data_IF_378401619799
#
_entry.id   IF_378401619799
#
_cell.length_a   1.000
_cell.length_b   1.000
_cell.length_c   1.000
_cell.angle_alpha   90.00
_cell.angle_beta   90.00
_cell.angle_gamma   90.00
#
_symmetry.space_group_name_H-M   'P 1'
#
loop_
_entity.id
_entity.type
_entity.pdbx_description
1 polymer ?
#
# COMPACT_ATOMS: atom_id res chain seq x y z
N UNK A 1 14.58 4.64 12.19
CA UNK A 1 13.67 4.41 10.64
C UNK A 1 13.81 2.75 10.01
N UNK A 2 12.91 1.86 9.91
CA UNK A 2 13.59 0.76 9.51
C UNK A 2 13.51 1.35 8.08
N UNK A 3 13.86 -0.04 7.56
CA UNK A 3 13.95 -0.05 6.03
C UNK A 3 12.70 -0.32 5.02
N UNK A 4 12.23 -0.02 4.17
CA UNK A 4 10.80 -0.15 3.51
C UNK A 4 11.51 -1.30 2.61
N UNK A 5 11.15 -2.28 2.30
CA UNK A 5 11.17 -3.18 1.10
C UNK A 5 9.40 -3.81 0.34
N UNK A 6 9.59 -4.19 -0.87
CA UNK A 6 8.44 -4.58 -1.37
C UNK A 6 8.59 -6.07 -1.81
N UNK A 7 7.76 -6.30 -1.95
CA UNK A 7 7.32 -8.32 -2.40
C UNK A 7 6.75 -7.86 -4.28
N UNK A 8 7.31 -8.90 -4.53
CA UNK A 8 7.17 -9.14 -6.15
C UNK A 8 5.42 -8.60 -6.40
N UNK A 9 4.91 -9.24 -5.75
CA UNK A 9 3.25 -9.21 -5.25
C UNK A 9 2.52 -7.47 -5.33
N UNK A 10 3.75 -6.89 -4.10
CA UNK A 10 3.50 -5.49 -4.09
C UNK A 10 3.73 -4.38 -5.25
N UNK A 11 4.79 -4.99 -5.83
CA UNK A 11 5.00 -4.42 -6.83
C UNK A 11 4.17 -4.36 -8.16
N UNK A 12 3.37 -6.00 -8.40
CA UNK A 12 2.80 -6.22 -9.56
C UNK A 12 1.36 -5.72 -8.89
N UNK A 13 0.73 -5.21 -8.17
CA UNK A 13 -0.05 -4.34 -7.76
C UNK A 13 0.21 -2.57 -7.53
N UNK A 14 1.17 -2.41 -7.26
CA UNK A 14 1.26 -1.10 -8.51
C UNK A 14 1.56 -0.88 -9.44
N UNK A 15 1.31 -1.87 -9.79
CA UNK A 15 1.59 -1.61 -11.52
C UNK A 15 0.03 -1.88 -12.35
N UNK A 16 -0.53 -2.84 -11.65
CA UNK A 16 -2.04 -3.10 -12.28
C UNK A 16 -3.19 -1.77 -11.57
N UNK A 17 -2.68 -1.21 -10.68
CA UNK A 17 -3.43 -0.13 -10.20
C UNK A 17 -3.08 1.42 -10.84
N UNK A 18 -1.66 1.45 -11.53
CA UNK A 18 -1.97 2.27 -12.27
C UNK A 18 -2.25 1.89 -13.68
N UNK A 19 -1.90 1.12 -14.22
CA UNK A 19 -2.22 0.71 -15.48
C UNK A 19 -4.17 0.48 -15.63
N UNK A 20 -5.16 0.36 -14.65
CA UNK A 20 -6.27 0.71 -14.49
C UNK A 20 -6.75 2.29 -14.16
N UNK A 21 -5.91 2.86 -13.42
CA UNK A 21 -6.40 4.04 -13.92
C UNK A 21 -5.55 4.67 -14.60
N UNK A 22 -4.80 4.75 -15.70
CA UNK A 22 -4.09 4.79 -16.85
C UNK A 22 -5.26 4.95 -18.03
N UNK A 23 -5.87 3.97 -17.96
CA UNK A 23 -7.46 3.93 -18.82
C UNK A 23 -8.19 4.56 -18.98
N UNK A 24 -7.93 5.34 -17.49
CA UNK A 24 -9.66 5.97 -17.19
C UNK A 24 -9.23 7.73 -17.09
N UNK A 25 -7.87 7.56 -16.14
CA UNK A 25 -7.44 9.35 -16.35
C UNK A 25 -6.45 9.50 -15.63
N UNK A 26 -5.08 9.90 -16.83
CA UNK A 26 -3.72 9.65 -16.51
C UNK A 26 -3.36 10.97 -14.92
N UNK A 27 -3.77 12.29 -14.86
CA UNK A 27 -4.09 12.82 -13.94
C UNK A 27 -4.89 11.87 -12.46
N UNK A 28 -5.02 11.21 -12.26
CA UNK A 28 -5.70 10.32 -11.74
C UNK A 28 -4.62 8.90 -11.20
N UNK A 29 -4.70 8.54 -12.21
CA UNK A 29 -3.23 7.54 -12.06
C UNK A 29 -1.69 8.29 -11.08
N UNK A 30 -1.88 9.59 -11.54
CA UNK A 30 -0.73 10.40 -11.14
C UNK A 30 -0.84 10.53 -9.69
N UNK A 31 -2.14 11.38 -8.94
CA UNK A 31 -2.34 11.57 -8.05
C UNK A 31 -2.25 9.99 -6.84
N UNK A 32 -2.58 9.23 -7.71
CA UNK A 32 -2.43 8.01 -6.68
C UNK A 32 -1.33 7.23 -5.98
N UNK A 33 -0.70 7.11 -7.14
CA UNK A 33 0.79 7.04 -7.30
C UNK A 33 1.43 7.51 -5.85
N UNK A 34 1.48 9.42 -6.64
CA UNK A 34 1.87 10.10 -4.90
C UNK A 34 1.10 9.66 -4.01
N UNK A 35 0.09 9.62 -3.78
CA UNK A 35 -0.47 9.29 -2.15
C UNK A 35 -0.77 7.71 -1.65
N UNK A 36 0.11 6.92 -2.64
CA UNK A 36 0.24 5.75 -2.21
C UNK A 36 1.40 5.80 -1.57
N UNK A 37 2.64 6.27 -2.33
CA UNK A 37 3.97 6.19 -2.04
C UNK A 37 4.14 7.28 -0.66
N UNK A 38 3.45 8.25 -0.59
CA UNK A 38 3.59 9.24 0.67
C UNK A 38 3.17 8.37 1.86
N UNK A 39 2.14 7.52 1.91
CA UNK A 39 1.62 6.77 3.18
C UNK A 39 2.62 5.49 3.17
N UNK A 40 3.05 5.19 2.30
CA UNK A 40 3.98 3.85 2.28
C UNK A 40 5.90 4.09 3.37
N UNK A 41 5.77 5.67 2.90
CA UNK A 41 6.96 6.37 3.14
C UNK A 41 6.73 6.92 4.79
N UNK A 42 5.73 7.15 5.36
CA UNK A 42 5.13 7.39 6.31
C UNK A 42 5.17 6.18 7.27
N UNK A 43 5.80 5.00 6.85
CA UNK A 43 5.98 3.71 7.77
C UNK A 43 6.71 3.70 7.85
N UNK A 44 7.98 4.32 7.48
CA UNK A 44 9.70 4.65 8.00
C UNK A 44 9.56 5.22 9.15
N UNK A 45 8.61 6.18 9.90
CA UNK A 45 9.02 7.12 10.84
C UNK A 45 7.97 6.48 11.75
N UNK A 46 6.73 5.88 11.53
CA UNK A 46 5.38 5.43 12.14
C UNK A 46 4.98 4.15 11.33
N UNK A 47 6.05 2.86 11.74
CA UNK A 47 5.56 1.41 11.60
C UNK A 47 3.98 1.09 12.59
N UNK A 48 4.02 1.60 13.29
CA UNK A 48 2.63 1.20 14.08
C UNK A 48 1.41 1.87 13.77
N UNK A 49 1.49 2.62 12.72
CA UNK A 49 -0.54 3.29 12.08
C UNK A 49 -1.24 2.49 11.30
N UNK A 50 -0.19 1.56 10.75
CA UNK A 50 -1.35 0.69 10.53
C UNK A 50 -2.20 -0.10 11.24
N UNK A 51 -3.52 -0.46 11.20
CA UNK A 51 -4.23 -1.09 11.92
C UNK A 51 -3.56 -3.03 11.79
N UNK A 52 -3.66 -3.27 13.24
CA UNK A 52 -2.91 -4.79 13.52
C UNK A 52 -4.05 -5.46 12.93
N UNK A 53 -3.60 -7.08 12.35
CA UNK A 53 -4.22 -8.17 12.04
C UNK A 53 -4.21 -9.49 13.09
N UNK A 54 -2.72 -9.22 13.38
CA UNK A 54 -1.48 -10.31 14.10
C UNK A 54 -0.63 -9.42 14.67
N UNK A 55 0.06 -10.59 15.01
CA UNK A 55 1.36 -9.88 15.84
C UNK A 55 2.29 -9.78 15.08
N UNK A 56 2.05 -9.60 13.51
CA UNK A 56 3.42 -9.06 12.31
C UNK A 56 2.70 -8.11 11.69
N UNK A 57 1.35 -8.68 11.35
CA UNK A 57 0.67 -8.43 9.88
C UNK A 57 -0.37 -7.21 10.25
N UNK A 58 -0.15 -6.05 9.16
CA UNK A 58 -0.76 -4.36 9.82
C UNK A 58 -1.50 -3.87 8.55
N UNK A 59 -2.81 -3.25 8.44
CA UNK A 59 -3.46 -3.03 7.28
C UNK A 59 -3.51 -1.15 7.41
N UNK A 60 -2.54 -0.75 6.34
CA UNK A 60 -2.09 0.34 6.30
C UNK A 60 -4.10 0.71 5.23
N UNK A 61 -4.88 1.91 5.84
CA UNK A 61 -5.64 2.50 4.82
C UNK A 61 -4.83 3.48 4.10
N UNK A 62 -5.01 4.09 2.83
CA UNK A 62 -5.15 4.72 2.29
C UNK A 62 -5.96 5.82 1.59
N UNK A 63 -6.25 6.50 2.19
CA UNK A 63 -7.76 7.23 1.05
C UNK A 63 -7.16 7.85 0.09
N UNK A 64 -8.20 7.29 -0.59
CA UNK A 64 -8.00 7.95 -2.21
C UNK A 64 -9.56 8.11 -2.79
N UNK A 65 -9.80 9.45 -3.32
CA UNK A 65 -11.16 9.64 -3.80
C UNK A 65 -12.33 8.71 -3.30
N UNK A 66 -13.06 7.87 -3.81
CA UNK A 66 -14.35 7.11 -3.22
C UNK A 66 -14.35 5.88 -3.27
N UNK A 67 -12.71 5.56 -3.16
CA UNK A 67 -12.50 3.56 -3.41
C UNK A 67 -11.46 3.59 -1.77
N UNK A 68 -10.21 4.36 -1.78
CA UNK A 68 -9.07 4.36 -1.41
C UNK A 68 -8.40 3.09 -1.65
N UNK A 69 -7.06 3.18 -0.95
CA UNK A 69 -6.42 1.82 -0.89
C UNK A 69 -6.16 1.03 0.58
N UNK A 70 -5.92 -0.18 0.09
CA UNK A 70 -4.95 -1.01 1.52
C UNK A 70 -3.76 -1.42 0.94
N UNK A 71 -2.90 -1.13 1.74
CA UNK A 71 -1.22 -2.06 1.88
C UNK A 71 -1.63 -3.33 2.91
N UNK A 72 -0.82 -4.30 2.93
CA UNK A 72 -0.85 -5.55 3.97
C UNK A 72 0.54 -5.24 4.29
N UNK A 73 1.09 -5.04 5.28
CA UNK A 73 2.33 -4.95 5.66
C UNK A 73 2.77 -5.80 6.58
N UNK A 74 4.13 -6.25 7.01
CA UNK A 74 4.81 -6.49 8.60
C UNK A 74 5.58 -5.53 9.07
N UNK A 75 5.60 -5.67 9.98
CA UNK A 75 6.62 -4.39 10.84
C UNK A 75 7.82 -5.48 11.34
N UNK A 76 8.99 -5.94 11.14
CA UNK A 76 9.60 -6.76 11.79
C UNK A 76 10.90 -6.11 12.45
N UNK A 77 10.48 -5.47 13.87
CA UNK A 77 11.40 -4.38 14.81
C UNK A 77 13.24 -5.11 15.28
N UNK A 78 13.15 -6.13 15.25
CA UNK A 78 14.13 -6.92 15.27
C UNK A 78 15.26 -6.94 14.02
N UNK A 79 14.43 -6.63 12.90
CA UNK A 79 15.19 -6.41 11.53
C UNK A 79 15.27 -4.90 10.89
N UNK A 80 14.55 -4.08 11.74
CA UNK A 80 14.69 -2.28 11.66
C UNK A 80 13.99 -2.50 10.07
N UNK A 81 12.81 -3.64 9.85
CA UNK A 81 12.19 -4.17 8.44
C UNK A 81 10.86 -3.84 8.24
N UNK A 82 10.52 -3.24 7.78
CA UNK A 82 9.34 -3.31 6.74
C UNK A 82 8.75 -3.73 5.45
N UNK A 83 7.76 -4.67 4.95
CA UNK A 83 8.11 -5.35 3.88
C UNK A 83 6.66 -5.25 3.79
N UNK A 84 6.25 -4.40 2.67
CA UNK A 84 4.72 -4.50 1.97
C UNK A 84 4.81 -5.97 1.30
N UNK A 85 3.58 -6.53 1.79
CA UNK A 85 3.47 -8.03 1.22
C UNK A 85 2.23 -7.46 0.03
N UNK A 86 1.44 -6.72 -0.25
CA UNK A 86 0.20 -6.59 -0.97
C UNK A 86 -0.46 -5.12 -1.11
N UNK A 87 -0.99 -4.80 -2.26
CA UNK A 87 -1.57 -3.09 -2.25
C UNK A 87 -2.86 -3.36 -2.77
N UNK A 88 -3.90 -3.16 -2.53
CA UNK A 88 -5.39 -3.29 -3.19
C UNK A 88 -6.14 -2.03 -3.25
N UNK A 89 -6.79 -2.09 -4.41
CA UNK A 89 -8.01 -1.11 -3.81
C UNK A 89 -9.23 -1.34 -3.47
N UNK A 90 -9.84 -0.50 -2.26
CA UNK A 90 -10.87 -1.51 -0.98
C UNK A 90 -12.28 -1.66 -1.96
N UNK A 91 -12.75 -0.99 -3.47
CA UNK A 91 -13.68 -1.33 -4.14
C UNK A 91 -13.15 -2.24 -4.96
N UNK A 92 -11.88 -3.48 -4.93
CA UNK A 92 -12.11 -4.41 -5.84
C UNK A 92 -12.54 -5.83 -5.60
N UNK A 93 -13.23 -6.01 -4.56
CA UNK A 93 -14.08 -6.71 -4.14
C UNK A 93 -15.44 -6.65 -4.73
N UNK A 94 -15.21 -7.08 -6.28
CA UNK A 94 -15.83 -7.39 -6.85
C UNK A 94 -15.53 -7.99 -8.48
N UNK A 95 -15.08 -9.37 -8.47
CA UNK A 95 -14.74 -9.86 -9.82
C UNK A 95 -14.37 -11.19 -9.25
N UNK A 96 -14.94 -12.34 -8.70
CA UNK A 96 -15.52 -13.50 -8.61
C UNK A 96 -15.91 -14.03 -9.64
#
# INVERSE_FOLDING_TARGET
MPHLAYTDQALRDLQRLRAFLLVKNLRAAARAGETILSYLDALETAPEIGRPLDAKRRELVIPFSNGGYVALYEYLPLENLIVVQSIRHQNEISGG
#
